data_IF_781552211493
#
_entry.id   IF_781552211493
#
_cell.length_a   1.000
_cell.length_b   1.000
_cell.length_c   1.000
_cell.angle_alpha   90.00
_cell.angle_beta   90.00
_cell.angle_gamma   90.00
#
_symmetry.space_group_name_H-M   'P 1'
#
loop_
_entity.id
_entity.type
_entity.pdbx_description
1 polymer ?
#
# COMPACT_ATOMS: atom_id res chain seq x y z
N UNK A 1 -15.88 -20.59 1.41
CA UNK A 1 -16.40 -19.13 1.19
C UNK A 1 -16.87 -18.19 2.06
N UNK A 2 -16.35 -17.31 1.70
CA UNK A 2 -16.35 -15.97 2.55
C UNK A 2 -17.83 -15.50 2.77
N UNK A 3 -17.98 -15.65 4.33
CA UNK A 3 -19.89 -15.18 4.53
C UNK A 3 -19.56 -13.67 4.15
N UNK A 4 -21.10 -13.31 3.38
CA UNK A 4 -21.07 -11.81 3.35
C UNK A 4 -21.41 -10.71 4.50
N UNK A 5 -21.29 -11.32 5.48
CA UNK A 5 -22.07 -11.10 6.92
C UNK A 5 -20.22 -10.49 7.52
N UNK A 6 -18.91 -11.00 6.96
CA UNK A 6 -17.69 -10.81 7.49
C UNK A 6 -17.31 -9.51 6.98
N UNK A 7 -17.71 -8.35 7.30
CA UNK A 7 -16.98 -6.74 7.04
C UNK A 7 -16.66 -6.39 8.42
N UNK A 8 -15.46 -5.99 8.26
CA UNK A 8 -14.35 -6.23 9.37
C UNK A 8 -14.53 -4.04 9.35
N UNK A 9 -14.47 -3.43 10.63
CA UNK A 9 -14.06 -2.39 10.53
C UNK A 9 -12.70 -2.10 10.69
N UNK A 10 -12.53 -0.57 10.15
CA UNK A 10 -11.11 -0.07 9.74
C UNK A 10 -10.02 -0.30 11.07
N UNK A 11 -11.19 -0.51 12.56
CA UNK A 11 -9.86 -0.20 13.55
C UNK A 11 -9.64 -1.63 13.79
N UNK A 12 -10.65 -2.25 13.59
CA UNK A 12 -10.36 -4.39 13.57
C UNK A 12 -9.46 -4.55 12.76
N UNK A 13 -9.03 -4.06 11.50
CA UNK A 13 -8.38 -4.46 10.22
C UNK A 13 -7.09 -3.91 10.49
N UNK A 14 -6.54 -2.51 10.85
CA UNK A 14 -5.57 -2.05 11.81
C UNK A 14 -5.04 -2.71 12.90
N UNK A 15 -6.12 -2.82 13.87
CA UNK A 15 -5.35 -3.96 14.68
C UNK A 15 -4.69 -5.02 14.55
N UNK A 16 -5.47 -5.91 13.84
CA UNK A 16 -5.40 -7.17 13.13
C UNK A 16 -4.05 -7.06 12.58
N UNK A 17 -3.55 -5.80 11.87
CA UNK A 17 -2.44 -5.96 10.84
C UNK A 17 -0.89 -5.80 11.56
N UNK A 18 -1.47 -5.11 13.03
CA UNK A 18 0.08 -4.91 13.59
C UNK A 18 0.65 -6.16 14.08
N UNK A 19 -0.18 -7.84 14.38
CA UNK A 19 0.57 -8.46 14.60
C UNK A 19 0.22 -9.90 13.79
N UNK A 20 -0.17 -9.24 12.01
CA UNK A 20 -0.50 -11.07 11.12
C UNK A 20 1.33 -10.67 10.59
N UNK A 21 1.26 -12.20 10.30
CA UNK A 21 2.53 -12.69 9.54
C UNK A 21 2.01 -12.51 8.16
N UNK A 22 0.96 -12.01 7.69
CA UNK A 22 0.88 -11.76 6.22
C UNK A 22 0.13 -10.67 6.10
N UNK A 23 0.27 -10.16 5.26
CA UNK A 23 -0.42 -8.68 5.05
C UNK A 23 -1.61 -8.30 4.25
N UNK A 24 -2.52 -7.45 4.67
CA UNK A 24 -3.76 -7.46 3.89
C UNK A 24 -4.27 -6.51 3.11
N UNK A 25 -4.47 -6.41 1.91
CA UNK A 25 -5.24 -5.38 1.64
C UNK A 25 -6.83 -5.38 2.12
N UNK A 26 -7.15 -3.97 2.31
CA UNK A 26 -8.89 -3.84 3.15
C UNK A 26 -9.69 -2.63 1.83
N UNK A 27 -10.87 -3.21 1.15
CA UNK A 27 -11.86 -3.01 0.29
C UNK A 27 -13.01 -2.82 1.34
N UNK A 28 -13.30 -1.70 1.69
CA UNK A 28 -14.64 -1.23 2.08
C UNK A 28 -15.33 -2.66 2.73
N UNK A 29 -14.75 -3.00 3.63
CA UNK A 29 -14.74 -4.08 5.17
C UNK A 29 -14.32 -5.28 4.94
N UNK A 30 -13.90 -5.40 3.72
CA UNK A 30 -13.27 -7.05 3.33
C UNK A 30 -11.97 -6.87 3.15
N UNK A 31 -11.18 -8.01 3.61
CA UNK A 31 -9.95 -8.26 3.47
C UNK A 31 -8.81 -9.13 2.49
N UNK A 32 -8.07 -8.80 1.73
CA UNK A 32 -7.66 -9.56 0.81
C UNK A 32 -6.23 -10.08 1.57
N UNK A 33 -5.52 -11.41 1.36
CA UNK A 33 -4.37 -11.66 1.87
C UNK A 33 -3.71 -11.41 0.28
N UNK A 34 -2.38 -10.79 0.85
CA UNK A 34 -1.17 -10.11 -0.56
C UNK A 34 -0.51 -12.03 -0.40
N UNK A 35 -0.06 -12.56 -1.86
CA UNK A 35 0.95 -13.04 -2.21
C UNK A 35 2.42 -12.35 -1.61
N UNK A 36 3.54 -13.31 -1.48
CA UNK A 36 4.60 -13.17 -1.78
C UNK A 36 4.78 -12.37 -2.42
N UNK A 37 6.55 -11.78 -2.53
CA UNK A 37 6.73 -11.51 -3.71
C UNK A 37 8.02 -12.09 -4.41
N UNK A 38 7.94 -12.58 -6.08
CA UNK A 38 9.41 -13.13 -6.54
C UNK A 38 10.41 -12.20 -5.89
N UNK A 39 11.48 -13.41 -6.42
CA UNK A 39 12.93 -12.60 -6.54
C UNK A 39 12.93 -11.23 -6.99
N UNK A 40 12.48 -11.25 -8.47
CA UNK A 40 12.97 -10.20 -9.44
C UNK A 40 12.16 -9.08 -8.93
N UNK A 41 10.69 -9.38 -8.42
CA UNK A 41 9.94 -8.17 -7.42
C UNK A 41 10.77 -7.54 -6.68
N UNK A 42 11.02 -7.82 -5.58
CA UNK A 42 12.08 -7.93 -4.42
C UNK A 42 13.58 -7.11 -5.18
N UNK A 43 13.80 -7.63 -6.53
CA UNK A 43 15.30 -6.79 -6.56
C UNK A 43 15.21 -5.69 -7.26
N UNK A 44 13.90 -5.20 -8.05
CA UNK A 44 13.50 -4.21 -8.75
C UNK A 44 13.60 -3.37 -7.64
N UNK A 45 12.49 -3.88 -6.89
CA UNK A 45 12.35 -2.74 -5.31
C UNK A 45 13.13 -2.29 -4.87
N UNK A 46 14.02 -3.21 -4.58
CA UNK A 46 15.49 -2.48 -3.75
C UNK A 46 16.24 -1.77 -4.61
N UNK A 47 16.27 -1.78 -5.93
CA UNK A 47 16.87 -1.25 -6.63
C UNK A 47 16.81 0.25 -6.79
N UNK A 48 14.88 0.03 -7.29
CA UNK A 48 14.64 1.70 -7.32
C UNK A 48 15.17 2.08 -5.49
N UNK A 49 14.28 1.83 -4.56
CA UNK A 49 14.89 2.64 -3.22
C UNK A 49 16.30 2.86 -3.19
N UNK A 50 17.47 2.16 -3.58
CA UNK A 50 18.37 2.30 -3.29
C UNK A 50 18.57 3.75 -3.67
N UNK A 51 17.95 4.04 -5.10
CA UNK A 51 18.78 5.27 -6.16
C UNK A 51 17.58 6.30 -5.29
N UNK A 52 16.34 6.15 -4.50
CA UNK A 52 15.39 7.15 -4.64
C UNK A 52 15.64 7.39 -2.48
N UNK A 53 15.81 7.25 -2.27
CA UNK A 53 16.50 6.98 -0.83
C UNK A 53 17.77 8.29 -0.91
N UNK A 54 18.84 8.19 -1.46
CA UNK A 54 19.69 9.20 -1.62
C UNK A 54 19.19 10.73 -1.91
N UNK A 55 18.22 10.15 -2.93
CA UNK A 55 18.02 11.86 -3.83
C UNK A 55 17.15 12.69 -2.37
N UNK A 56 16.59 12.12 -1.75
CA UNK A 56 15.56 12.60 -0.48
C UNK A 56 16.15 12.77 0.29
N UNK A 57 17.03 12.76 0.79
CA UNK A 57 18.48 12.77 1.92
C UNK A 57 18.10 14.55 1.66
N UNK A 58 17.80 15.33 3.27
CA UNK A 58 17.67 16.64 3.73
C UNK A 58 16.47 17.28 3.32
N UNK A 59 15.41 16.68 2.47
CA UNK A 59 14.25 17.25 1.93
C UNK A 59 13.21 16.52 3.27
N UNK A 60 12.25 16.92 2.79
CA UNK A 60 11.08 16.35 3.87
C UNK A 60 10.57 14.94 3.04
N UNK A 61 10.92 14.82 2.48
CA UNK A 61 10.69 13.43 1.90
C UNK A 61 11.08 12.08 2.21
N UNK A 62 10.35 11.09 2.61
CA UNK A 62 10.33 9.50 3.20
C UNK A 62 9.82 8.73 1.81
N UNK A 63 11.05 8.19 1.65
CA UNK A 63 10.52 6.68 1.04
C UNK A 63 10.07 5.55 2.39
N UNK A 64 8.97 4.81 2.22
CA UNK A 64 8.89 3.40 2.43
C UNK A 64 8.76 2.43 1.44
N UNK A 65 9.00 1.33 1.67
CA UNK A 65 9.20 -0.03 0.68
C UNK A 65 8.76 -0.98 1.32
N UNK A 66 6.97 -1.63 0.97
CA UNK A 66 6.44 -2.82 0.75
C UNK A 66 5.70 -3.01 2.05
N UNK A 67 5.89 -2.18 3.55
CA UNK A 67 5.29 -2.58 4.77
C UNK A 67 4.29 -1.34 4.94
N UNK A 68 4.09 -0.30 4.22
CA UNK A 68 3.49 0.62 4.92
C UNK A 68 2.04 1.08 3.77
N UNK A 69 1.43 1.04 4.62
CA UNK A 69 -0.26 1.02 3.62
C UNK A 69 -0.37 2.48 3.30
N UNK A 70 -1.23 2.67 2.14
CA UNK A 70 -2.05 3.91 1.65
C UNK A 70 -3.60 3.95 2.28
N UNK A 71 -3.81 4.84 2.56
CA UNK A 71 -5.45 4.68 2.74
C UNK A 71 -5.93 5.39 1.70
N UNK A 72 -6.80 5.35 0.79
CA UNK A 72 -7.67 5.77 0.00
C UNK A 72 -9.10 5.66 0.42
N UNK A 73 -9.82 6.82 0.16
CA UNK A 73 -10.83 7.00 0.56
C UNK A 73 -11.83 7.02 -0.60
N UNK A 74 -12.91 6.51 -0.92
CA UNK A 74 -13.34 6.64 -2.65
C UNK A 74 -15.26 6.42 -1.56
N UNK A 75 -15.39 7.58 -2.40
CA UNK A 75 -16.62 7.98 -1.56
C UNK A 75 -16.87 7.97 -0.20
N UNK A 76 -17.71 6.48 0.40
CA UNK A 76 -17.62 6.57 1.87
C UNK A 76 -16.92 5.61 2.16
N UNK A 77 -16.14 4.88 0.95
CA UNK A 77 -15.61 3.61 1.31
C UNK A 77 -13.96 3.90 1.81
N UNK A 78 -13.48 3.20 2.81
CA UNK A 78 -11.85 3.11 3.09
C UNK A 78 -11.16 1.31 2.20
N UNK A 79 -10.14 1.91 2.17
CA UNK A 79 -9.31 1.19 1.19
C UNK A 79 -7.96 1.23 1.38
N UNK A 80 -7.51 0.41 2.16
CA UNK A 80 -6.13 0.23 2.15
C UNK A 80 -5.01 -0.58 1.33
N UNK A 81 -4.10 0.04 0.74
CA UNK A 81 -3.49 -0.53 -0.04
C UNK A 81 -1.99 -0.58 0.65
N UNK A 82 -1.06 -1.67 0.18
CA UNK A 82 0.35 -1.74 0.19
C UNK A 82 1.36 -1.56 -0.73
N UNK A 83 1.36 -0.59 -1.53
CA UNK A 83 2.11 -0.42 -2.46
C UNK A 83 3.46 -0.88 -2.86
N UNK A 84 4.38 -0.35 -2.94
CA UNK A 84 5.46 -1.27 -3.73
C UNK A 84 6.23 -0.61 -2.92
N UNK A 85 6.56 0.89 -3.43
CA UNK A 85 7.08 2.10 -2.88
C UNK A 85 6.08 3.05 -2.54
N UNK A 86 6.17 3.99 -1.52
CA UNK A 86 5.25 5.34 -1.57
C UNK A 86 6.46 5.92 -1.47
N UNK A 87 6.13 7.08 -1.54
CA UNK A 87 7.10 8.84 -1.55
C UNK A 87 6.06 9.77 -0.57
N UNK A 88 6.33 9.68 0.64
CA UNK A 88 5.27 11.49 0.94
C UNK A 88 6.45 11.94 1.87
N UNK A 89 5.83 13.62 1.22
CA UNK A 89 6.82 14.41 1.45
C UNK A 89 5.80 15.92 2.70
N UNK A 90 4.76 15.52 2.56
CA UNK A 90 3.99 16.14 3.65
C UNK A 90 3.87 15.70 5.13
N UNK A 91 4.76 17.01 6.00
CA UNK A 91 5.11 16.22 7.23
C UNK A 91 3.77 16.26 7.96
N UNK A 92 2.25 16.74 7.91
CA UNK A 92 0.99 16.73 8.36
C UNK A 92 0.88 15.24 8.57
N UNK A 93 1.33 14.15 6.92
CA UNK A 93 0.55 13.37 7.03
C UNK A 93 1.61 12.25 8.25
N UNK A 94 1.08 12.00 9.29
CA UNK A 94 1.96 11.57 10.59
C UNK A 94 1.33 10.51 11.16
N UNK A 95 0.71 9.82 10.30
CA UNK A 95 -0.02 8.42 10.82
C UNK A 95 1.49 7.20 10.58
N UNK A 96 1.43 6.71 11.86
CA UNK A 96 2.63 5.36 11.85
C UNK A 96 1.85 4.31 11.08
N UNK A 97 1.04 3.83 11.01
CA UNK A 97 1.11 2.85 9.73
C UNK A 97 0.48 2.55 8.62
N UNK A 98 0.26 3.74 8.19
CA UNK A 98 -0.66 4.45 6.66
C UNK A 98 -0.16 5.75 6.54
N UNK A 99 -0.49 6.13 5.31
CA UNK A 99 -0.42 7.42 4.85
C UNK A 99 -1.29 7.77 3.67
N UNK A 100 -2.11 8.89 3.98
CA UNK A 100 -2.98 9.29 3.72
C UNK A 100 -2.54 10.58 2.24
N UNK A 101 -1.39 10.93 2.27
CA UNK A 101 -1.00 11.70 1.09
C UNK A 101 0.73 11.58 0.37
N UNK A 102 0.41 10.71 -0.22
CA UNK A 102 1.60 10.29 -0.87
C UNK A 102 1.53 11.16 -2.17
N UNK A 103 2.84 11.47 -2.06
CA UNK A 103 3.14 12.08 -3.25
C UNK A 103 3.87 11.51 -4.43
N UNK A 104 3.96 9.72 -4.99
CA UNK A 104 4.48 8.87 -5.26
C UNK A 104 4.35 7.74 -4.78
N UNK A 105 3.73 7.13 -5.63
CA UNK A 105 3.14 5.77 -5.76
C UNK A 105 3.87 4.78 -6.84
N UNK A 106 4.66 3.96 -6.13
CA UNK A 106 5.46 2.70 -7.25
C UNK A 106 4.56 1.37 -7.22
N UNK A 107 4.15 0.86 -8.46
CA UNK A 107 4.07 -0.42 -7.94
C UNK A 107 4.68 -1.43 -9.17
N UNK A 108 5.50 -2.06 -8.82
CA UNK A 108 6.23 -3.20 -9.50
C UNK A 108 5.52 -4.52 -10.22
N UNK A 109 5.05 -4.45 -10.78
CA UNK A 109 4.33 -5.22 -12.11
C UNK A 109 4.93 -6.51 -12.23
N UNK A 110 3.98 -7.55 -11.49
CA UNK A 110 4.49 -9.17 -11.70
C UNK A 110 3.13 -9.28 -12.46
N UNK A 111 3.56 -10.99 -13.40
CA UNK A 111 3.03 -11.44 -13.84
C UNK A 111 1.84 -11.41 -14.60
N UNK A 112 0.69 -12.34 -14.91
CA UNK A 112 -0.90 -12.59 -15.10
C UNK A 112 -1.62 -11.95 -15.02
N UNK A 113 -1.61 -11.05 -13.63
CA UNK A 113 -2.84 -10.48 -13.26
C UNK A 113 -2.31 -9.23 -13.07
N UNK A 114 -1.13 -9.15 -13.17
CA UNK A 114 -0.85 -7.48 -13.04
C UNK A 114 -1.99 -6.23 -14.08
N UNK A 115 -2.31 -6.74 -15.31
CA UNK A 115 -3.07 -5.48 -15.58
C UNK A 115 -4.30 -5.05 -15.36
N UNK A 116 -5.05 -6.21 -14.45
CA UNK A 116 -6.49 -5.86 -13.60
C UNK A 116 -6.36 -5.00 -12.42
N UNK A 117 -5.30 -5.57 -11.77
CA UNK A 117 -4.80 -5.05 -10.70
C UNK A 117 -4.12 -3.97 -10.73
N UNK A 118 -3.46 -3.60 -11.97
CA UNK A 118 -2.77 -1.94 -11.62
C UNK A 118 -3.94 -1.02 -12.26
N UNK A 119 -5.10 -1.58 -13.37
CA UNK A 119 -5.93 -0.63 -13.45
C UNK A 119 -6.71 -0.28 -12.60
N UNK A 120 -7.07 -1.45 -11.91
CA UNK A 120 -7.98 -0.77 -10.62
C UNK A 120 -7.40 -0.05 -9.23
N UNK A 121 -5.92 -0.11 -9.44
CA UNK A 121 -5.58 0.58 -8.11
C UNK A 121 -5.29 1.88 -8.62
N UNK A 122 -4.62 2.27 -9.73
CA UNK A 122 -4.44 3.27 -10.51
C UNK A 122 -5.67 4.04 -10.35
N UNK A 123 -6.84 3.59 -10.85
CA UNK A 123 -7.83 4.34 -10.72
C UNK A 123 -8.55 4.75 -9.20
N UNK A 124 -8.44 3.45 -8.32
CA UNK A 124 -8.27 4.32 -6.67
C UNK A 124 -7.46 5.19 -6.11
N UNK A 125 -6.06 5.06 -6.76
CA UNK A 125 -4.84 6.15 -6.50
C UNK A 125 -5.52 7.54 -6.72
N UNK A 126 -5.63 7.67 -8.36
CA UNK A 126 -6.15 8.72 -8.42
C UNK A 126 -7.10 9.51 -8.17
N UNK A 127 -8.11 9.03 -7.04
CA UNK A 127 -9.33 9.50 -6.48
C UNK A 127 -9.08 10.05 -5.30
#
# INVERSE_FOLDING_TARGET
MQSPLSIISVEQYLDAEKSSDIRHEYVAGQIFAMAGASEDHSLIKGNIIAILRPHLRGSSCRAFVSDMKVKVKIRNANIFYYPDIIVTCDPEDKERYFKTRPNLIIEVLSNSTATIDKREKRINYQT
#
